data_IF_159988279814
#
_entry.id   IF_159988279814
#
_cell.length_a   1.000
_cell.length_b   1.000
_cell.length_c   1.000
_cell.angle_alpha   90.00
_cell.angle_beta   90.00
_cell.angle_gamma   90.00
#
_symmetry.space_group_name_H-M   'P 1'
#
loop_
_entity.id
_entity.type
_entity.pdbx_description
1 polymer ?
#
# COMPACT_ATOMS: atom_id res chain seq x y z
N UNK A 1 9.58 -16.52 2.77
CA UNK A 1 8.53 -15.80 2.76
C UNK A 1 8.44 -14.73 1.42
N UNK A 2 7.22 -14.22 1.33
CA UNK A 2 7.05 -13.23 0.23
C UNK A 2 7.14 -12.06 0.33
N UNK A 3 7.55 -10.96 -0.12
CA UNK A 3 7.51 -9.85 -0.03
C UNK A 3 5.84 -8.94 -0.08
N UNK A 4 5.25 -8.25 0.66
CA UNK A 4 4.13 -7.79 0.62
C UNK A 4 4.37 -6.15 1.08
N UNK A 5 4.07 -5.15 -0.18
CA UNK A 5 4.22 -3.94 0.56
C UNK A 5 2.79 -2.95 0.47
N UNK A 6 2.59 -2.62 1.64
CA UNK A 6 0.98 -1.51 1.68
C UNK A 6 1.54 -0.18 1.38
N UNK A 7 1.21 0.51 0.42
CA UNK A 7 0.99 1.78 0.47
C UNK A 7 -0.23 2.79 0.66
N UNK A 8 0.49 3.47 1.57
CA UNK A 8 -0.66 4.53 1.71
C UNK A 8 -0.19 5.94 2.57
N UNK A 9 -1.57 6.72 2.80
CA UNK A 9 -0.88 8.40 2.43
C UNK A 9 -1.90 8.72 4.03
N UNK A 10 -2.17 8.00 5.02
CA UNK A 10 -2.18 8.54 6.45
C UNK A 10 -4.12 8.61 6.26
N UNK A 11 -4.87 8.48 5.44
CA UNK A 11 -6.01 8.27 5.57
C UNK A 11 -6.70 7.82 6.38
N UNK A 12 -8.38 8.08 6.58
CA UNK A 12 -8.44 7.61 7.64
C UNK A 12 -9.13 5.62 7.41
N UNK A 13 -9.28 6.10 5.87
CA UNK A 13 -10.04 4.54 5.35
C UNK A 13 -8.37 3.75 5.12
N UNK A 14 -7.05 4.38 5.32
CA UNK A 14 -5.76 3.67 5.22
C UNK A 14 -5.79 3.14 6.79
N UNK A 15 -5.99 3.26 7.60
CA UNK A 15 -5.96 2.90 9.24
C UNK A 15 -6.58 1.84 9.01
N UNK A 16 -8.17 1.51 8.23
CA UNK A 16 -8.79 0.27 8.42
C UNK A 16 -8.58 -0.66 7.18
N UNK A 17 -7.61 0.29 6.11
CA UNK A 17 -6.97 -1.30 5.51
C UNK A 17 -5.54 -1.77 5.94
N UNK A 18 -5.38 -0.84 6.63
CA UNK A 18 -4.35 -1.83 7.29
C UNK A 18 -4.24 -2.85 8.43
N UNK A 19 -4.96 -2.72 8.71
CA UNK A 19 -5.69 -3.65 10.36
C UNK A 19 -6.64 -4.80 9.55
N UNK A 20 -6.84 -4.22 8.81
CA UNK A 20 -8.37 -5.02 8.01
C UNK A 20 -7.71 -6.05 7.61
N UNK A 21 -6.57 -6.01 6.92
CA UNK A 21 -6.51 -6.37 5.22
C UNK A 21 -4.69 -6.64 5.68
N UNK A 22 -3.58 -5.65 5.61
CA UNK A 22 -2.41 -5.52 6.03
C UNK A 22 -2.04 -6.43 6.96
N UNK A 23 -2.63 -6.48 8.19
CA UNK A 23 -2.32 -7.08 9.47
C UNK A 23 -3.16 -8.78 9.56
N UNK A 24 -3.73 -8.69 8.52
CA UNK A 24 -4.50 -10.29 8.42
C UNK A 24 -3.61 -10.75 7.55
N UNK A 25 -2.39 -10.40 6.81
CA UNK A 25 -1.72 -11.74 6.21
C UNK A 25 -0.86 -12.63 7.14
N UNK A 26 -1.09 -13.41 6.84
CA UNK A 26 -0.68 -14.65 7.39
C UNK A 26 1.20 -14.30 7.58
N UNK A 27 1.86 -13.83 8.95
CA UNK A 27 3.33 -13.86 8.47
C UNK A 27 4.17 -14.61 8.32
N UNK A 28 3.78 -16.08 8.47
CA UNK A 28 4.93 -17.09 8.09
C UNK A 28 5.02 -17.06 6.66
N UNK A 29 3.98 -16.40 5.73
CA UNK A 29 3.89 -16.58 4.51
C UNK A 29 4.38 -15.21 3.93
N UNK A 30 4.12 -14.25 4.75
CA UNK A 30 4.07 -12.84 3.90
C UNK A 30 5.04 -11.78 5.05
N UNK A 31 6.24 -10.83 4.21
CA UNK A 31 6.44 -9.94 5.12
C UNK A 31 5.93 -8.68 4.74
N UNK A 32 5.03 -8.00 5.56
CA UNK A 32 4.35 -6.54 5.15
C UNK A 32 5.07 -5.28 5.47
N UNK A 33 5.69 -4.55 4.08
CA UNK A 33 6.29 -3.56 4.50
C UNK A 33 4.86 -2.63 4.61
N UNK A 34 5.14 -1.80 5.40
CA UNK A 34 3.65 -0.07 5.54
C UNK A 34 4.48 0.90 5.14
N UNK A 35 4.21 1.71 3.89
CA UNK A 35 4.79 2.44 2.87
C UNK A 35 3.95 3.81 3.12
N UNK A 36 4.30 5.17 3.98
CA UNK A 36 3.58 6.10 3.79
C UNK A 36 4.13 7.18 2.71
N UNK A 37 3.25 7.00 1.35
CA UNK A 37 3.65 8.00 0.64
C UNK A 37 3.88 9.39 1.11
N UNK A 38 2.77 10.19 1.42
CA UNK A 38 2.81 11.13 2.39
C UNK A 38 4.15 11.51 2.80
N UNK A 39 4.57 10.87 3.32
CA UNK A 39 6.55 11.24 4.34
C UNK A 39 7.19 10.73 3.31
N UNK A 40 7.13 9.72 2.51
CA UNK A 40 8.44 9.20 1.73
C UNK A 40 8.10 9.52 0.28
N UNK A 41 7.68 10.91 -0.19
CA UNK A 41 7.14 10.82 -1.30
C UNK A 41 8.30 10.23 -2.43
N UNK A 42 9.71 10.04 -2.11
CA UNK A 42 10.73 9.59 -2.88
C UNK A 42 10.05 8.29 -3.36
N UNK A 43 9.24 7.30 -3.15
CA UNK A 43 8.77 5.87 -3.21
C UNK A 43 7.54 6.11 -3.98
N UNK A 44 6.87 7.56 -4.31
CA UNK A 44 6.09 7.46 -5.47
C UNK A 44 6.18 6.77 -6.38
N UNK A 45 7.16 6.92 -7.61
CA UNK A 45 7.75 6.53 -8.87
C UNK A 45 7.93 4.71 -8.32
N UNK A 46 8.19 4.35 -7.19
CA UNK A 46 8.06 2.93 -7.48
C UNK A 46 6.77 2.08 -7.25
N UNK A 47 6.02 2.57 -6.01
CA UNK A 47 4.55 2.43 -6.32
C UNK A 47 3.88 2.46 -7.44
N UNK A 48 4.12 3.35 -8.51
CA UNK A 48 3.71 3.81 -9.72
C UNK A 48 3.99 3.07 -11.09
N UNK A 49 5.36 2.17 -10.48
CA UNK A 49 5.51 0.97 -11.12
C UNK A 49 5.69 -0.43 -11.07
N UNK A 50 4.96 -0.33 -9.70
CA UNK A 50 4.70 -1.53 -9.37
C UNK A 50 2.88 -1.67 -9.45
N UNK A 51 2.43 -0.30 -10.11
CA UNK A 51 1.03 -0.26 -10.96
C UNK A 51 0.54 0.13 -9.80
N UNK A 52 0.45 1.18 -8.25
CA UNK A 52 -0.42 1.64 -7.97
C UNK A 52 -0.95 2.99 -8.62
N UNK A 53 -2.45 3.34 -8.01
CA UNK A 53 -2.72 4.20 -9.03
C UNK A 53 -3.87 5.09 -7.86
N UNK A 54 -4.14 4.25 -6.54
CA UNK A 54 -4.64 5.16 -5.49
C UNK A 54 -4.32 4.27 -4.55
N UNK A 55 -4.38 4.81 -3.12
CA UNK A 55 -4.01 3.97 -1.59
C UNK A 55 -5.43 4.00 -0.93
N UNK A 56 -5.23 3.65 0.15
CA UNK A 56 -4.39 2.48 0.32
C UNK A 56 -4.16 1.17 -0.77
N UNK A 57 -3.44 0.84 -1.05
CA UNK A 57 -3.10 -0.53 -1.82
C UNK A 57 -2.09 -1.44 -1.24
N UNK A 58 -2.45 -2.61 -1.57
CA UNK A 58 -1.45 -3.79 -1.41
C UNK A 58 -0.73 -4.43 -2.12
N UNK A 59 0.65 -4.61 -2.51
CA UNK A 59 1.46 -4.70 -3.46
C UNK A 59 2.03 -6.37 -3.08
N UNK A 60 1.24 -7.54 -3.80
CA UNK A 60 1.96 -8.54 -3.63
C UNK A 60 2.00 -9.54 -4.42
N UNK A 61 3.24 -10.48 -4.68
CA UNK A 61 3.13 -11.34 -6.10
C UNK A 61 3.17 -10.99 -7.27
N UNK A 62 3.79 -9.79 -7.70
CA UNK A 62 3.85 -8.67 -8.66
C UNK A 62 2.00 -8.18 -8.82
N UNK A 63 1.12 -8.81 -8.36
CA UNK A 63 -0.05 -7.95 -8.46
C UNK A 63 -0.48 -6.79 -7.31
N UNK A 64 -0.86 -5.52 -7.33
CA UNK A 64 -1.47 -4.91 -7.24
C UNK A 64 -2.90 -4.27 -6.66
N UNK A 65 -3.34 -4.87 -5.28
CA UNK A 65 -4.90 -4.69 -4.79
C UNK A 65 -4.90 -3.39 -4.52
N UNK A 66 -5.72 -2.27 -5.05
CA UNK A 66 -6.48 -1.03 -4.05
C UNK A 66 -8.03 -1.20 -3.77
N UNK A 67 -7.80 -1.12 -2.27
CA UNK A 67 -8.39 -1.45 -0.96
C UNK A 67 -9.08 0.12 -0.68
N UNK A 68 -10.62 -0.40 -0.94
CA UNK A 68 -11.19 0.82 -0.34
C UNK A 68 -10.94 2.64 -1.13
N UNK A 69 -10.88 2.51 -2.25
CA UNK A 69 -9.72 3.94 -2.93
C UNK A 69 -10.07 5.12 -1.93
N UNK A 70 -8.86 5.27 -1.55
CA UNK A 70 -8.91 6.76 -0.51
C UNK A 70 -8.52 8.06 -1.13
N UNK A 71 -7.14 7.70 -1.72
CA UNK A 71 -6.62 8.91 -2.36
C UNK A 71 -5.98 8.86 -3.41
N UNK A 72 -6.02 9.45 -4.88
CA UNK A 72 -5.23 9.06 -6.06
C UNK A 72 -3.74 9.17 -5.40
N UNK A 73 -3.01 8.51 -6.41
CA UNK A 73 -1.38 8.18 -6.39
C UNK A 73 -0.92 9.81 -7.04
N UNK A 74 -1.65 10.29 -8.02
CA UNK A 74 -1.53 11.60 -8.50
C UNK A 74 -1.81 12.55 -7.67
N UNK A 75 -2.46 12.91 -6.33
CA UNK A 75 -2.23 13.98 -5.57
C UNK A 75 -1.63 13.98 -4.30
N UNK A 76 -0.27 12.84 -4.62
CA UNK A 76 0.65 12.78 -3.78
C UNK A 76 1.88 13.47 -4.12
N UNK A 77 1.32 13.96 -5.54
CA UNK A 77 2.22 14.48 -6.19
C UNK A 77 3.23 15.83 -5.48
#
# INVERSE_FOLDING_TARGET
>A
MSKAVFYHAGCPVCVSAERGVAEALDPERYEVEVVHLGQEKGRIAEAEAAGVKSVPALVMNGQTYHINFGASISDLK
#
